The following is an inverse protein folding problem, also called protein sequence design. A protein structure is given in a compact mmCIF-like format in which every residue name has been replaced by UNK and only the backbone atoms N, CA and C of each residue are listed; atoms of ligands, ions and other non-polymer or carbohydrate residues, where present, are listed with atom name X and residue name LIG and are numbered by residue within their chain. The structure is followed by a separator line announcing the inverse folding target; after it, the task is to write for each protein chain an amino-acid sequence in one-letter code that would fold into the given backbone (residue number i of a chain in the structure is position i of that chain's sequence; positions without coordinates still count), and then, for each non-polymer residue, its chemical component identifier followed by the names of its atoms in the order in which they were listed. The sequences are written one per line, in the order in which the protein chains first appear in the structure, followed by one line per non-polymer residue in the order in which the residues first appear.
data_IF_056516548533
#
_entry.id   IF_056516548533
#
_cell.length_a   1.000
_cell.length_b   1.000
_cell.length_c   1.000
_cell.angle_alpha   90.00
_cell.angle_beta   90.00
_cell.angle_gamma   90.00
#
_symmetry.space_group_name_H-M   'P 1'
#
loop_
_entity.id
_entity.type
_entity.pdbx_description
1 polymer ?
#
# COMPACT_ATOMS: atom_id res chain seq x y z
N UNK A 1 10.21 -25.94 -10.51
CA UNK A 1 10.19 -24.29 -10.25
C UNK A 1 9.48 -23.66 -11.35
N UNK A 2 8.50 -22.65 -10.89
CA UNK A 2 7.36 -22.19 -12.02
C UNK A 2 7.93 -20.69 -12.41
N UNK A 3 7.33 -20.33 -13.39
CA UNK A 3 8.51 -19.09 -14.31
C UNK A 3 7.35 -17.95 -13.20
N UNK A 4 7.69 -17.19 -12.51
CA UNK A 4 7.35 -16.53 -11.38
C UNK A 4 6.48 -15.37 -11.91
N UNK A 5 5.96 -14.73 -11.35
CA UNK A 5 4.77 -13.71 -11.95
C UNK A 5 4.33 -12.56 -10.82
N UNK A 6 4.17 -11.51 -11.21
CA UNK A 6 3.71 -10.45 -10.57
C UNK A 6 2.69 -9.32 -11.01
N UNK A 7 1.59 -9.15 -10.44
CA UNK A 7 0.75 -8.24 -10.69
C UNK A 7 0.64 -6.87 -9.83
N UNK A 8 0.88 -5.92 -10.90
CA UNK A 8 0.52 -4.27 -9.26
C UNK A 8 -0.92 -3.70 -10.06
N UNK A 9 -1.46 -3.16 -8.95
CA UNK A 9 -2.70 -2.25 -9.54
C UNK A 9 -2.47 -0.65 -8.60
N UNK A 10 -2.96 0.43 -9.01
CA UNK A 10 -2.53 1.42 -8.45
C UNK A 10 -4.01 2.34 -8.35
N UNK A 11 -4.89 1.45 -8.41
CA UNK A 11 -6.33 1.84 -8.79
C UNK A 11 -7.50 1.36 -9.80
N UNK A 12 -8.92 1.32 -9.25
CA UNK A 12 -9.74 1.20 -10.58
C UNK A 12 -10.80 2.26 -10.77
N UNK A 13 -11.52 2.88 -11.50
CA UNK A 13 -12.43 4.08 -11.49
C UNK A 13 -12.16 4.74 -12.91
N UNK A 14 -12.64 5.73 -13.01
CA UNK A 14 -12.46 7.00 -13.99
C UNK A 14 -11.45 7.37 -13.71
N UNK A 15 -10.55 7.01 -15.21
CA UNK A 15 -9.43 8.14 -15.52
C UNK A 15 -9.47 9.32 -15.01
N UNK A 16 -9.40 9.98 -13.75
CA UNK A 16 -9.73 11.45 -13.28
C UNK A 16 -8.66 11.92 -13.54
N UNK A 17 -7.78 13.11 -14.31
CA UNK A 17 -7.20 13.59 -14.57
C UNK A 17 -6.64 14.19 -16.05
N UNK A 18 -5.41 14.80 -16.20
CA UNK A 18 -4.89 15.06 -17.58
C UNK A 18 -4.40 14.43 -17.99
N UNK A 19 -4.18 14.20 -19.14
CA UNK A 19 -2.97 13.05 -20.28
C UNK A 19 -2.08 12.65 -19.58
N UNK A 20 -1.54 13.87 -19.31
CA UNK A 20 0.25 13.54 -18.13
C UNK A 20 -0.10 13.09 -17.12
N UNK A 21 -1.51 12.58 -16.36
CA UNK A 21 -1.51 12.71 -15.25
C UNK A 21 -1.47 11.17 -14.75
N UNK A 22 -2.15 10.59 -15.99
CA UNK A 22 -2.07 9.09 -16.43
C UNK A 22 -0.89 8.76 -17.18
N UNK A 23 -0.37 9.20 -17.71
CA UNK A 23 1.06 8.71 -18.32
C UNK A 23 2.25 8.48 -16.97
N UNK A 24 2.01 9.64 -16.61
CA UNK A 24 2.91 9.64 -14.88
C UNK A 24 2.73 8.05 -13.61
N UNK A 25 1.20 8.13 -13.92
CA UNK A 25 0.60 6.70 -13.41
C UNK A 25 1.26 5.46 -13.61
N UNK A 26 1.14 5.71 -14.94
CA UNK A 26 2.04 4.26 -15.99
C UNK A 26 2.87 4.03 -15.64
N UNK A 27 3.65 5.55 -16.08
CA UNK A 27 5.31 5.19 -15.61
C UNK A 27 5.97 4.72 -14.37
N UNK A 28 5.13 5.09 -13.48
CA UNK A 28 5.27 4.87 -12.21
C UNK A 28 4.53 3.68 -11.56
N UNK A 29 4.09 2.95 -12.40
CA UNK A 29 3.51 1.49 -12.21
C UNK A 29 4.30 1.05 -12.95
N UNK A 30 5.05 0.80 -13.94
CA UNK A 30 5.85 0.11 -15.29
C UNK A 30 7.21 0.04 -14.33
N UNK A 31 7.64 1.40 -13.90
CA UNK A 31 8.97 1.20 -12.55
C UNK A 31 8.76 0.54 -11.15
N UNK A 32 7.78 0.72 -10.75
CA UNK A 32 7.51 -0.04 -9.64
C UNK A 32 7.41 -2.10 -10.04
N UNK A 33 6.86 -2.17 -10.94
CA UNK A 33 6.47 -3.63 -11.15
C UNK A 33 7.65 -4.19 -11.53
N UNK A 34 8.55 -3.20 -12.20
CA UNK A 34 10.10 -3.74 -12.67
C UNK A 34 10.79 -4.01 -11.59
N UNK A 35 10.90 -3.15 -10.51
CA UNK A 35 11.72 -2.96 -9.30
C UNK A 35 11.40 -4.07 -8.45
N UNK A 36 9.96 -4.23 -8.01
CA UNK A 36 9.26 -5.72 -7.37
C UNK A 36 10.11 -6.92 -8.00
N UNK A 37 9.65 -7.04 -9.50
CA UNK A 37 9.77 -8.29 -10.00
C UNK A 37 11.76 -8.43 -9.96
N UNK A 38 12.33 -7.46 -9.52
CA UNK A 38 13.73 -8.03 -9.07
C UNK A 38 13.82 -8.90 -7.89
N UNK A 39 12.68 -7.87 -6.98
CA UNK A 39 12.55 -8.43 -5.52
C UNK A 39 12.19 -9.62 -5.58
N UNK A 40 11.25 -10.24 -6.69
CA UNK A 40 10.47 -11.37 -6.13
C UNK A 40 11.52 -12.22 -7.15
N UNK A 41 12.72 -12.43 -8.34
CA UNK A 41 13.57 -13.11 -8.43
C UNK A 41 14.84 -13.29 -7.65
N UNK A 42 14.83 -12.59 -6.91
CA UNK A 42 15.99 -12.37 -5.56
C UNK A 42 15.62 -12.91 -4.08
N UNK A 43 14.47 -12.85 -4.20
CA UNK A 43 13.81 -13.42 -2.56
C UNK A 43 12.47 -13.92 -2.84
N UNK A 44 11.23 -14.01 -2.62
CA UNK A 44 9.97 -14.42 -2.36
C UNK A 44 8.91 -14.03 -3.00
N UNK A 45 7.94 -14.22 -2.92
CA UNK A 45 6.38 -13.64 -2.94
C UNK A 45 6.03 -12.67 -2.08
N UNK A 46 6.29 -13.09 -0.65
CA UNK A 46 5.70 -12.33 0.31
C UNK A 46 6.54 -10.05 0.21
N UNK A 47 7.74 -10.91 -0.11
CA UNK A 47 9.01 -9.84 0.34
C UNK A 47 8.22 -8.72 -1.41
N UNK A 48 8.34 -9.59 -2.19
CA UNK A 48 8.01 -8.79 -3.84
C UNK A 48 6.83 -7.61 -3.71
N UNK A 49 5.20 -8.69 -2.87
CA UNK A 49 4.58 -7.95 -2.32
C UNK A 49 4.06 -6.41 -1.68
N UNK A 50 4.62 -6.74 -0.40
CA UNK A 50 5.47 -5.56 0.77
C UNK A 50 6.00 -4.49 -0.26
N UNK A 51 7.00 -5.10 -0.85
CA UNK A 51 7.69 -4.24 -1.79
C UNK A 51 7.38 -3.05 -3.03
N UNK A 52 6.27 -3.65 -3.42
CA UNK A 52 5.64 -3.31 -4.42
C UNK A 52 4.94 -2.59 -3.74
N UNK A 53 4.12 -3.01 -2.91
CA UNK A 53 2.57 -2.00 -2.26
C UNK A 53 3.80 -0.84 -1.79
N UNK A 54 4.89 -0.87 -0.40
CA UNK A 54 5.24 0.61 -0.06
C UNK A 54 5.92 1.27 -1.22
N UNK A 55 6.33 1.25 -2.45
CA UNK A 55 6.56 1.59 -3.39
C UNK A 55 5.26 2.91 -4.16
N UNK A 56 4.13 1.90 -3.71
CA UNK A 56 2.79 2.68 -3.90
C UNK A 56 2.14 3.72 -3.07
N UNK A 57 2.56 3.33 -1.83
CA UNK A 57 2.47 4.08 -0.72
C UNK A 57 3.45 5.60 -0.77
N UNK A 58 4.50 5.30 -1.16
CA UNK A 58 5.47 6.54 -0.84
C UNK A 58 5.45 7.55 -2.51
N UNK A 59 4.61 7.04 -3.35
CA UNK A 59 4.10 7.95 -4.31
C UNK A 59 2.82 8.48 -4.28
N UNK A 60 2.91 9.83 -4.55
CA UNK A 60 1.58 10.89 -4.16
C UNK A 60 0.31 10.73 -5.16
N UNK A 61 0.62 9.98 -6.42
CA UNK A 61 -0.38 9.94 -7.76
C UNK A 61 -1.33 8.77 -6.85
N UNK A 62 -1.18 7.88 -5.91
CA UNK A 62 -1.83 6.55 -5.94
C UNK A 62 -2.66 7.38 -4.28
N UNK A 63 -3.76 6.63 -4.02
CA UNK A 63 -4.65 6.69 -2.89
C UNK A 63 -4.30 5.87 -1.44
N UNK A 64 -2.63 6.02 -1.44
CA UNK A 64 -2.50 5.06 -0.54
C UNK A 64 -1.15 5.54 0.20
N UNK A 65 -1.35 5.53 1.80
CA UNK A 65 0.28 5.92 2.27
C UNK A 65 0.52 7.30 2.22
N UNK A 66 1.43 8.09 1.22
CA UNK A 66 1.98 9.08 1.27
C UNK A 66 0.96 9.96 -0.12
N UNK A 67 -0.13 10.48 -0.09
CA UNK A 67 -1.05 11.01 -0.71
C UNK A 67 -2.49 9.94 -0.79
N UNK A 68 -2.64 9.27 0.27
CA UNK A 68 -3.90 9.37 0.82
C UNK A 68 -4.76 10.26 0.43
N UNK A 69 -6.21 10.04 0.39
CA UNK A 69 -7.33 11.14 0.39
C UNK A 69 -7.72 11.71 2.04
N UNK A 70 -7.87 12.88 2.33
CA UNK A 70 -8.76 13.31 3.96
C UNK A 70 -10.08 12.67 3.95
N UNK A 71 -10.52 12.25 4.93
CA UNK A 71 -12.04 11.64 5.36
C UNK A 71 -12.69 13.40 5.70
N UNK A 72 -14.02 12.97 6.25
CA UNK A 72 -14.59 14.49 6.34
C UNK A 72 -14.05 15.42 7.22
N UNK A 73 -13.77 14.86 8.14
CA UNK A 73 -12.88 15.99 9.22
C UNK A 73 -11.22 16.74 9.12
N UNK A 74 -11.10 16.01 7.99
CA UNK A 74 -9.50 16.45 7.22
C UNK A 74 -8.39 15.42 7.66
N UNK A 75 -8.45 14.22 8.27
CA UNK A 75 -7.56 13.62 8.35
C UNK A 75 -7.66 12.47 7.30
N UNK A 76 -6.11 11.66 7.53
CA UNK A 76 -5.79 10.45 6.50
C UNK A 76 -5.91 9.51 7.74
N UNK A 77 -6.85 8.49 7.51
CA UNK A 77 -6.75 7.22 8.06
C UNK A 77 -6.19 6.34 7.09
N UNK A 78 -5.12 4.99 7.19
CA UNK A 78 -5.45 4.34 5.98
C UNK A 78 -5.43 2.59 6.73
N UNK A 79 -5.26 1.86 5.87
CA UNK A 79 -5.49 0.49 5.71
C UNK A 79 -5.21 -0.38 4.99
N UNK A 80 -3.90 -1.32 5.63
CA UNK A 80 -3.34 -1.99 4.83
C UNK A 80 -3.46 -3.74 4.86
N UNK A 81 -3.28 -4.70 4.24
CA UNK A 81 -3.11 -5.81 4.72
C UNK A 81 -2.40 -6.86 3.78
N UNK A 82 -1.99 -8.12 4.31
CA UNK A 82 -1.11 -8.87 3.60
C UNK A 82 -1.13 -10.68 3.62
N UNK A 83 -1.43 -11.13 2.72
CA UNK A 83 -1.36 -12.81 3.07
C UNK A 83 -0.34 -13.41 2.24
N UNK A 84 -0.01 -14.58 2.89
CA UNK A 84 0.90 -15.64 2.26
C UNK A 84 0.83 -16.77 2.17
N UNK A 85 0.75 -17.84 1.30
CA UNK A 85 1.00 -18.96 1.11
C UNK A 85 1.80 -19.82 2.27
N UNK A 86 2.57 -19.00 2.50
CA UNK A 86 4.00 -19.79 3.83
C UNK A 86 3.56 -20.12 5.48
N UNK A 87 3.29 -18.53 5.18
CA UNK A 87 2.64 -18.47 6.74
C UNK A 87 0.82 -19.01 7.21
N UNK A 88 -0.09 -18.84 5.87
CA UNK A 88 -1.45 -19.01 5.97
C UNK A 88 -2.12 -18.00 6.53
N UNK A 89 -1.74 -16.70 6.96
CA UNK A 89 -1.92 -15.93 8.07
C UNK A 89 -2.47 -15.09 7.56
N UNK A 90 -3.20 -13.80 7.74
CA UNK A 90 -3.70 -12.96 7.42
C UNK A 90 -3.27 -11.88 8.40
N UNK A 91 -2.27 -10.21 7.97
CA UNK A 91 -2.62 -9.59 8.99
C UNK A 91 -2.71 -8.34 8.22
N UNK A 92 -2.62 -7.03 8.82
CA UNK A 92 -3.51 -5.96 9.08
C UNK A 92 -3.42 -4.71 9.61
N UNK A 93 -3.74 -3.73 9.49
CA UNK A 93 -3.96 -2.47 9.75
C UNK A 93 -5.40 -1.70 9.41
N UNK A 94 -6.02 -1.12 10.83
CA UNK A 94 -7.59 -0.39 9.98
C UNK A 94 -7.21 0.58 10.43
N UNK A 95 -7.69 1.86 9.56
CA UNK A 95 -7.69 3.44 10.18
C UNK A 95 -6.35 3.79 10.88
N UNK A 96 -4.95 3.21 10.43
CA UNK A 96 -4.04 4.07 10.77
C UNK A 96 -3.57 5.08 10.53
N UNK A 97 -3.21 6.09 11.54
CA UNK A 97 -2.43 7.32 11.48
C UNK A 97 -1.61 7.65 11.77
N UNK A 98 -1.05 8.46 10.79
CA UNK A 98 0.59 9.15 11.17
C UNK A 98 1.78 8.12 10.47
N UNK A 99 1.43 7.46 9.83
CA UNK A 99 2.40 6.16 8.75
C UNK A 99 2.78 6.53 7.91
N UNK A 100 3.96 6.17 7.55
CA UNK A 100 4.28 6.56 6.10
C UNK A 100 4.37 5.25 5.37
N UNK A 101 4.22 4.07 6.09
CA UNK A 101 3.53 2.96 5.24
C UNK A 101 2.95 2.10 5.58
N UNK A 102 1.57 1.75 5.94
CA UNK A 102 1.02 1.26 6.13
C UNK A 102 1.34 -0.71 6.34
N UNK A 103 1.74 -0.76 4.61
CA UNK A 103 1.60 -2.10 4.86
C UNK A 103 2.97 -2.64 5.71
N UNK A 104 3.84 -2.07 5.94
CA UNK A 104 4.98 -2.38 6.31
C UNK A 104 4.61 -2.97 8.16
N UNK A 105 3.66 -2.00 8.08
CA UNK A 105 3.00 -2.12 9.56
C UNK A 105 1.97 -3.51 9.82
N UNK A 106 1.46 -4.26 8.42
CA UNK A 106 0.57 -4.78 8.27
C UNK A 106 1.76 -6.28 8.23
N UNK A 107 2.98 -6.56 7.37
CA UNK A 107 3.66 -7.49 7.29
C UNK A 107 4.58 -7.22 8.93
N UNK A 108 5.20 -6.24 9.56
CA UNK A 108 5.43 -6.86 10.59
C UNK A 108 4.37 -8.06 11.32
N UNK A 109 3.23 -7.62 11.70
CA UNK A 109 2.03 -8.20 13.09
C UNK A 109 1.70 -9.70 11.90
N UNK A 110 2.44 -10.28 10.83
CA UNK A 110 2.26 -11.68 10.18
C UNK A 110 2.80 -12.79 11.11
N UNK A 111 3.67 -12.32 12.37
CA UNK A 111 5.16 -12.87 13.09
C UNK A 111 4.01 -12.63 14.76
N UNK A 112 3.12 -11.67 14.78
CA UNK A 112 2.18 -11.60 15.99
C UNK A 112 1.30 -12.24 16.82
N UNK A 113 1.05 -12.16 17.89
CA UNK A 113 0.07 -12.42 18.00
C UNK A 113 -1.77 -12.02 17.83
N UNK A 114 -1.58 -10.77 17.82
CA UNK A 114 -2.75 -10.00 17.23
C UNK A 114 -1.90 -9.50 16.23
N UNK A 115 -2.78 -10.32 14.71
CA UNK A 115 -2.50 -10.07 13.46
C UNK A 115 -2.83 -9.21 12.91
N UNK A 116 -4.26 -8.83 13.36
CA UNK A 116 -5.33 -7.01 13.16
C UNK A 116 -5.38 -6.50 13.93
N UNK A 117 -5.23 -5.37 13.77
CA UNK A 117 -4.86 -4.20 14.91
C UNK A 117 -5.42 -2.88 13.98
N UNK A 118 -6.63 -1.74 14.85
CA UNK A 118 -7.19 -1.22 14.39
C UNK A 118 -6.96 0.55 15.14
N UNK A 119 -6.82 1.52 13.92
CA UNK A 119 -7.26 2.50 14.81
C UNK A 119 -6.23 3.36 16.03
N UNK A 120 -6.18 3.95 16.61
CA UNK A 120 -5.44 4.51 17.65
C UNK A 120 -4.57 3.27 18.22
N UNK A 121 -5.01 2.27 18.33
CA UNK A 121 -4.17 0.89 19.16
C UNK A 121 -2.90 0.30 18.22
N UNK A 122 -3.57 0.66 16.35
CA UNK A 122 -2.42 0.71 15.37
C UNK A 122 -1.40 1.53 15.11
N UNK A 123 -1.70 2.53 15.62
CA UNK A 123 -0.92 3.84 15.73
C UNK A 123 0.20 3.79 16.80
N UNK A 124 -0.12 3.52 18.09
CA UNK A 124 0.66 3.32 18.89
C UNK A 124 1.32 2.02 19.11
N UNK A 125 0.52 0.84 18.55
CA UNK A 125 1.57 -0.49 18.55
C UNK A 125 2.86 -0.08 17.39
N UNK A 126 2.53 0.61 16.34
CA UNK A 126 3.52 1.02 15.44
C UNK A 126 4.68 1.73 15.81
N UNK A 127 3.94 2.71 16.83
CA UNK A 127 5.31 3.81 17.08
C UNK A 127 6.26 3.04 18.10
N UNK A 128 5.70 2.17 19.26
CA UNK A 128 6.23 1.15 20.05
C UNK A 128 7.18 0.19 19.26
N UNK A 129 6.93 0.13 17.82
CA UNK A 129 7.41 -0.94 17.25
C UNK A 129 8.74 -0.31 16.38
N UNK A 130 9.04 1.02 16.85
CA UNK A 130 9.64 1.67 15.81
C UNK A 130 9.38 2.86 14.20
N UNK A 131 8.56 2.11 13.84
CA UNK A 131 7.72 3.05 13.52
C UNK A 131 7.34 4.31 12.98
N UNK A 132 8.33 5.90 12.80
CA UNK A 132 8.37 7.31 13.02
C UNK A 132 7.00 7.57 12.89
N UNK A 133 6.88 8.61 13.63
CA UNK A 133 5.49 10.34 13.43
C UNK A 133 6.15 9.94 11.50
N UNK A 134 4.63 10.36 10.94
CA UNK A 134 4.53 11.48 9.49
C UNK A 134 3.39 11.54 8.90
N UNK A 135 3.69 12.98 8.50
CA UNK A 135 2.37 12.92 7.68
C UNK A 135 2.34 12.50 6.18
N UNK A 136 1.05 11.92 5.93
CA UNK A 136 1.34 11.66 4.56
C UNK A 136 0.46 12.61 3.37
N UNK A 137 0.00 13.80 4.24
CA UNK A 137 -0.67 14.89 3.37
C UNK A 137 -0.25 15.46 2.31
N UNK A 138 -0.50 15.28 1.39
CA UNK A 138 0.19 16.20 0.24
C UNK A 138 -0.35 17.67 0.17
N UNK A 139 -0.02 18.58 -0.59
CA UNK A 139 -0.79 19.67 -1.10
C UNK A 139 -1.87 19.50 -1.67
N UNK A 140 -1.88 18.41 -2.96
CA UNK A 140 -2.88 17.81 -4.42
C UNK A 140 -4.09 17.49 -3.18
N UNK A 141 -3.56 16.63 -2.45
CA UNK A 141 -5.21 16.19 -1.46
C UNK A 141 -5.45 17.11 -0.75
N UNK A 142 -4.83 17.92 0.02
CA UNK A 142 -5.71 18.49 0.91
C UNK A 142 -6.09 19.90 0.10
N UNK A 143 -6.13 20.57 -1.25
CA UNK A 143 -6.74 20.96 -2.21
C UNK A 143 -7.62 20.32 -2.88
N UNK A 144 -7.39 18.73 -2.99
CA UNK A 144 -9.14 18.13 -3.49
C UNK A 144 -9.95 18.29 -2.10
N UNK A 145 -9.46 18.19 -0.74
CA UNK A 145 -10.16 18.18 0.28
C UNK A 145 -11.11 19.20 0.74
N UNK A 146 -10.60 20.99 0.23
CA UNK A 146 -10.78 21.80 0.14
C UNK A 146 -11.97 22.29 -0.95
N UNK A 147 -11.71 21.68 -1.93
CA UNK A 147 -12.59 21.77 -3.46
C UNK A 147 -14.03 20.98 -2.91
N UNK A 148 -13.52 19.84 -2.02
CA UNK A 148 -15.05 18.59 -2.36
C UNK A 148 -14.67 17.94 -3.75
N UNK A 149 -13.62 17.54 -3.71
CA UNK A 149 -13.60 16.85 -5.28
C UNK A 149 -14.39 15.48 -5.17
N UNK A 150 -14.72 14.97 -5.74
CA UNK A 150 -15.45 13.50 -5.93
C UNK A 150 -14.61 13.16 -6.63
N UNK A 151 -14.07 11.88 -6.27
CA UNK A 151 -13.67 11.02 -7.42
C UNK A 151 -13.50 9.25 -6.88
N UNK A 152 -13.61 9.02 -7.95
CA UNK A 152 -13.38 6.71 -7.66
C UNK A 152 -12.53 6.72 -7.39
N UNK A 153 -11.84 5.94 -6.20
CA UNK A 153 -10.85 6.13 -5.14
C UNK A 153 -9.87 4.54 -6.01
N UNK A 154 -8.66 4.92 -6.13
CA UNK A 154 -7.61 4.11 -6.42
C UNK A 154 -6.52 3.41 -5.12
N UNK A 155 -7.52 2.13 -4.63
CA UNK A 155 -7.16 1.43 -4.31
C UNK A 155 -5.48 0.79 -4.71
N UNK A 156 -4.58 0.47 -3.80
CA UNK A 156 -3.20 0.12 -4.37
C UNK A 156 -3.25 -1.25 -4.01
N UNK A 157 -2.80 -2.52 -4.69
CA UNK A 157 -2.29 -3.83 -4.59
C UNK A 157 -1.58 -4.41 -5.17
N UNK A 158 -0.93 -5.71 -4.73
CA UNK A 158 0.21 -6.68 -5.45
C UNK A 158 0.11 -7.81 -5.24
N UNK A 159 -0.12 -8.89 -6.27
CA UNK A 159 -0.09 -10.23 -6.63
C UNK A 159 1.22 -10.88 -7.00
N UNK A 160 1.97 -11.85 -6.28
CA UNK A 160 2.70 -12.68 -6.84
C UNK A 160 2.52 -13.98 -6.37
N UNK A 161 3.75 -14.79 -7.23
CA UNK A 161 3.74 -16.33 -7.39
C UNK A 161 5.39 -16.12 -7.87
N UNK A 162 6.10 -17.14 -6.73
CA UNK A 162 7.64 -17.18 -6.79
C UNK A 162 7.61 -18.47 -7.33
N UNK A 163 9.01 -19.12 -7.58
CA UNK A 163 10.03 -19.71 -8.42
C UNK A 163 9.14 -21.25 -7.25
N UNK A 164 8.71 -21.08 -5.88
CA UNK A 164 8.79 -22.07 -5.21
C UNK A 164 7.17 -22.71 -5.68
N UNK A 165 6.28 -21.79 -6.06
CA UNK A 165 5.06 -21.77 -5.94
C UNK A 165 4.41 -21.64 -5.07
N UNK A 166 5.02 -20.03 -4.27
CA UNK A 166 4.52 -19.99 -2.69
C UNK A 166 3.77 -18.01 -3.25
N UNK A 167 2.29 -18.10 -2.89
CA UNK A 167 1.68 -16.54 -3.18
C UNK A 167 1.91 -15.93 -2.21
N UNK A 168 1.53 -14.80 -2.88
CA UNK A 168 1.55 -13.40 -1.84
C UNK A 168 0.42 -12.35 -2.74
N UNK A 169 -0.32 -11.80 -1.75
CA UNK A 169 -1.01 -10.67 -2.02
C UNK A 169 -1.29 -9.92 -0.64
N UNK A 170 -0.92 -8.39 -1.05
CA UNK A 170 -0.87 -7.23 -0.53
C UNK A 170 -1.66 -6.08 -0.92
N UNK A 171 -2.75 -5.19 -0.14
CA UNK A 171 -3.55 -4.83 -0.35
C UNK A 171 -2.56 -3.03 0.28
N UNK A 172 -3.10 -1.79 -0.07
CA UNK A 172 -2.82 -0.44 0.92
C UNK A 172 -4.22 0.12 0.30
N UNK A 173 -4.56 1.36 1.38
CA UNK A 173 -5.75 1.94 0.51
C UNK A 173 -5.46 3.59 1.65
N UNK A 174 -6.20 4.69 1.57
CA UNK A 174 -6.30 6.39 2.12
C UNK A 174 -7.69 6.51 2.57
#
# INVERSE_FOLDING_TARGET
MITPKLIIHGGAGKLEGTIHKVESMQSALLKIATKSYKVLNSQDARSAVVYAVKCLEDNPLFNAGTGSKLQYDGKIRMSAGIMDSQSNKFSGVINIQDIKNPIEVANFLTHKRNTVIEGKHATHFARDNGFLNYNPITKERYLEFENKCVGETGTVGAVAIDRDSQLAAATSTG
#
